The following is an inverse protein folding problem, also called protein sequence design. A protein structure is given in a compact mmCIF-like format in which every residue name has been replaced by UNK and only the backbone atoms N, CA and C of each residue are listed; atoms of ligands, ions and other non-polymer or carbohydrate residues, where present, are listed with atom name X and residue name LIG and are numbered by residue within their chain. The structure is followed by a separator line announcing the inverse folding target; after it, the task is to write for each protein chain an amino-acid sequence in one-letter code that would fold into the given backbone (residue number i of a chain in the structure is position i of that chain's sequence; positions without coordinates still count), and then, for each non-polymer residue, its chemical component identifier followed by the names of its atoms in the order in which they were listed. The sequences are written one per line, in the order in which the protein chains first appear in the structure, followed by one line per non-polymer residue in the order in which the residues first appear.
data_IF_389913020812
#
_entry.id   IF_389913020812
#
_cell.length_a   1.000
_cell.length_b   1.000
_cell.length_c   1.000
_cell.angle_alpha   90.00
_cell.angle_beta   90.00
_cell.angle_gamma   90.00
#
_symmetry.space_group_name_H-M   'P 1'
#
loop_
_entity.id
_entity.type
_entity.pdbx_description
1 polymer ?
#
# COMPACT_ATOMS: atom_id res chain seq x y z
N UNK A 1 -9.34 -12.65 15.68
CA UNK A 1 -8.36 -11.17 16.16
C UNK A 1 -8.82 -9.98 15.35
N UNK A 2 -9.03 -8.93 16.22
CA UNK A 2 -9.05 -7.50 15.76
C UNK A 2 -7.20 -7.52 14.98
N UNK A 3 -7.50 -6.73 14.30
CA UNK A 3 -6.17 -6.45 13.95
C UNK A 3 -6.65 -4.78 12.64
N UNK A 4 -5.35 -4.44 12.70
CA UNK A 4 -5.55 -2.99 11.73
C UNK A 4 -4.79 -2.88 10.40
N UNK A 5 -5.35 -3.24 9.25
CA UNK A 5 -5.00 -3.12 7.86
C UNK A 5 -4.41 -1.80 7.32
N UNK A 6 -3.00 -1.97 6.89
CA UNK A 6 -2.43 -1.05 6.62
C UNK A 6 -2.01 -0.80 5.10
N UNK A 7 -2.52 -1.86 4.19
CA UNK A 7 -2.05 -2.57 3.16
C UNK A 7 -2.60 -1.01 2.04
N UNK A 8 -3.88 -0.46 2.46
CA UNK A 8 -5.02 0.07 1.77
C UNK A 8 -4.70 1.44 1.99
N UNK A 9 -3.91 1.42 3.38
CA UNK A 9 -3.81 2.66 4.08
C UNK A 9 -3.80 4.40 2.99
N UNK A 10 -3.07 4.32 1.89
CA UNK A 10 -2.82 5.85 1.12
C UNK A 10 -4.11 6.21 0.01
N UNK A 11 -4.87 4.97 0.26
CA UNK A 11 -6.09 4.77 -1.07
C UNK A 11 -7.62 4.89 -0.20
N UNK A 12 -7.51 4.06 1.51
CA UNK A 12 -8.59 3.97 1.84
C UNK A 12 -8.65 4.24 3.21
N UNK A 13 -7.15 4.81 3.94
CA UNK A 13 -7.05 4.58 5.31
C UNK A 13 -7.01 3.54 5.73
N UNK A 14 -6.58 3.83 7.16
CA UNK A 14 -6.12 1.80 8.04
C UNK A 14 -7.69 1.74 8.22
N UNK A 15 -8.09 0.28 8.13
CA UNK A 15 -9.08 -0.28 8.32
C UNK A 15 -8.78 -1.26 9.45
N UNK A 16 -9.90 -1.36 9.60
CA UNK A 16 -10.20 -2.34 10.88
C UNK A 16 -11.20 -3.47 10.43
N UNK A 17 -10.45 -4.68 10.95
CA UNK A 17 -11.07 -6.24 10.33
C UNK A 17 -10.55 -7.14 11.82
N UNK A 18 -11.89 -8.12 12.29
CA UNK A 18 -11.85 -9.29 12.38
C UNK A 18 -10.93 -10.18 11.79
N UNK A 19 -9.77 -10.33 11.84
CA UNK A 19 -8.66 -11.88 10.41
C UNK A 19 -8.84 -13.03 12.03
N UNK A 20 -8.23 -14.11 10.89
CA UNK A 20 -7.69 -15.21 11.80
C UNK A 20 -6.20 -15.10 11.33
N UNK A 21 -5.44 -14.87 12.60
CA UNK A 21 -3.99 -14.44 12.15
C UNK A 21 -3.21 -16.03 12.72
N UNK A 22 -2.09 -16.52 11.70
CA UNK A 22 -1.45 -17.68 11.92
C UNK A 22 0.51 -17.17 12.84
N UNK A 23 0.75 -17.89 13.14
CA UNK A 23 2.26 -18.00 13.91
C UNK A 23 3.40 -17.28 12.92
N UNK A 24 2.99 -17.44 11.46
CA UNK A 24 3.79 -16.35 10.51
C UNK A 24 3.68 -14.75 10.13
N UNK A 25 2.60 -14.80 11.13
CA UNK A 25 1.94 -13.14 10.80
C UNK A 25 1.60 -13.45 9.28
N UNK A 26 0.89 -14.21 8.99
CA UNK A 26 -0.33 -14.41 7.72
C UNK A 26 -1.84 -13.90 8.08
N UNK A 27 -2.29 -12.96 8.10
CA UNK A 27 -3.58 -12.95 8.52
C UNK A 27 -5.02 -12.87 7.40
N UNK A 28 -5.68 -13.71 7.70
CA UNK A 28 -7.20 -13.78 6.31
C UNK A 28 -8.28 -13.15 6.81
N UNK A 29 -8.70 -12.39 6.60
CA UNK A 29 -10.00 -11.71 6.72
C UNK A 29 -11.20 -12.31 6.13
N UNK A 30 -12.06 -12.95 6.04
CA UNK A 30 -13.11 -13.60 5.70
C UNK A 30 -14.71 -12.46 6.22
N UNK A 31 -15.04 -12.23 4.98
CA UNK A 31 -16.56 -11.58 5.10
C UNK A 31 -17.43 -12.26 4.25
N UNK A 32 -18.46 -12.02 4.71
CA UNK A 32 -19.82 -13.19 4.38
C UNK A 32 -19.82 -12.64 2.66
N UNK A 33 -20.25 -13.51 1.93
CA UNK A 33 -20.76 -13.24 0.21
C UNK A 33 -19.27 -12.44 -0.46
N UNK A 34 -18.01 -12.38 -0.11
CA UNK A 34 -16.88 -12.21 -0.57
C UNK A 34 -15.70 -12.93 -0.32
N UNK A 35 -14.89 -13.00 -1.40
CA UNK A 35 -13.94 -13.84 -1.08
C UNK A 35 -12.44 -13.34 0.19
N UNK A 36 -11.90 -14.46 0.63
CA UNK A 36 -10.95 -13.99 1.53
C UNK A 36 -9.61 -13.43 1.50
N UNK A 37 -9.67 -12.20 1.85
CA UNK A 37 -8.55 -11.11 1.68
C UNK A 37 -7.76 -11.63 2.73
N UNK A 38 -6.49 -11.73 1.97
CA UNK A 38 -4.99 -12.16 2.90
C UNK A 38 -3.64 -10.89 2.52
N UNK A 39 -3.41 -11.05 4.28
CA UNK A 39 -2.42 -9.74 4.56
C UNK A 39 -1.20 -10.33 4.76
N UNK A 40 -0.09 -10.12 4.58
CA UNK A 40 1.39 -10.73 4.43
C UNK A 40 2.09 -9.61 5.20
N UNK A 41 2.56 -10.08 6.77
CA UNK A 41 3.52 -9.41 7.12
C UNK A 41 3.16 -8.72 8.35
N UNK A 42 3.52 -8.72 9.79
CA UNK A 42 2.77 -7.82 10.85
C UNK A 42 3.47 -6.98 10.46
N UNK A 43 3.17 -5.56 10.87
CA UNK A 43 4.07 -4.36 10.42
C UNK A 43 4.25 -3.80 8.99
N UNK A 44 3.40 -4.43 8.39
CA UNK A 44 3.55 -3.88 6.62
C UNK A 44 1.87 -3.94 6.13
N UNK A 45 1.63 -5.47 6.05
CA UNK A 45 0.19 -5.32 5.85
C UNK A 45 -1.41 -5.02 6.56
N UNK A 46 -0.88 -5.64 7.63
CA UNK A 46 -1.39 -5.51 8.95
C UNK A 46 -0.80 -5.31 10.29
N UNK A 47 -1.86 -4.03 11.45
CA UNK A 47 -0.49 -4.14 12.54
C UNK A 47 -1.97 -5.04 13.81
N UNK A 48 -1.35 -5.14 14.60
CA UNK A 48 -1.89 -5.38 15.88
C UNK A 48 -2.61 -4.21 16.78
N UNK A 49 -2.06 -3.42 16.88
CA UNK A 49 -2.45 -1.43 16.90
C UNK A 49 -2.52 -1.24 16.07
N UNK A 50 -3.72 0.10 16.66
CA UNK A 50 -4.21 1.34 15.58
C UNK A 50 -2.93 2.41 15.38
N UNK A 51 -2.21 2.49 16.51
CA UNK A 51 -1.10 3.25 16.31
C UNK A 51 0.01 2.74 15.89
N UNK A 52 0.38 1.72 15.68
CA UNK A 52 1.23 0.80 14.44
C UNK A 52 1.03 1.00 13.05
N UNK A 53 -0.21 0.98 13.15
CA UNK A 53 -0.73 0.78 11.10
C UNK A 53 -1.07 2.20 11.42
N UNK A 54 -1.01 3.52 11.76
CA UNK A 54 -0.76 4.90 11.92
C UNK A 54 0.50 5.14 11.48
N UNK A 55 1.54 4.44 11.78
CA UNK A 55 3.54 4.95 12.15
C UNK A 55 3.58 4.09 10.30
N UNK A 56 3.16 3.26 10.43
CA UNK A 56 3.06 2.82 8.93
C UNK A 56 2.53 3.23 8.06
N UNK A 57 1.43 3.66 7.98
CA UNK A 57 0.59 4.47 7.09
C UNK A 57 1.18 5.81 6.73
N UNK A 58 1.68 6.26 8.04
CA UNK A 58 2.71 7.76 7.57
C UNK A 58 3.59 7.46 6.62
N UNK A 59 4.39 6.05 7.01
CA UNK A 59 5.95 6.01 6.47
C UNK A 59 5.82 5.71 4.84
N UNK A 60 4.50 5.00 4.11
CA UNK A 60 3.87 4.87 3.37
C UNK A 60 3.81 5.81 2.54
N UNK A 61 3.29 7.64 3.08
CA UNK A 61 2.71 8.19 2.77
C UNK A 61 3.81 9.32 2.48
N UNK A 62 5.25 8.94 3.08
CA UNK A 62 6.40 10.06 3.13
C UNK A 62 7.19 9.18 1.65
N UNK A 63 7.38 7.58 1.93
CA UNK A 63 7.65 6.99 0.90
C UNK A 63 7.57 7.79 -0.78
N UNK A 64 6.13 7.78 -0.72
CA UNK A 64 4.97 8.06 -1.95
C UNK A 64 5.63 9.10 -1.99
N UNK A 65 5.50 10.23 -0.87
CA UNK A 65 5.54 11.64 -1.82
C UNK A 65 7.03 11.91 -2.28
N UNK A 66 8.22 10.85 -1.58
CA UNK A 66 9.30 11.48 -2.54
C UNK A 66 9.21 10.81 -3.83
N UNK A 67 8.92 9.84 -3.79
CA UNK A 67 8.71 8.71 -5.13
C UNK A 67 8.28 9.61 -5.92
N UNK A 68 7.02 10.28 -5.75
CA UNK A 68 6.35 11.45 -6.63
C UNK A 68 6.67 12.69 -7.20
N UNK A 69 7.76 13.24 -6.22
CA UNK A 69 8.86 14.39 -6.56
C UNK A 69 9.69 14.09 -7.68
N UNK A 70 10.64 12.54 -7.30
CA UNK A 70 11.35 12.01 -8.15
C UNK A 70 11.08 12.01 -9.81
N UNK A 71 9.44 11.72 -10.16
CA UNK A 71 8.39 11.05 -11.07
C UNK A 71 8.40 12.95 -11.56
N UNK A 72 8.10 13.95 -10.76
CA UNK A 72 7.44 15.34 -11.14
C UNK A 72 9.19 15.68 -11.73
N UNK A 73 10.24 15.49 -11.38
CA UNK A 73 11.43 16.02 -11.49
C UNK A 73 11.69 15.27 -12.89
N UNK A 74 11.66 13.86 -13.31
CA UNK A 74 11.93 13.12 -14.66
C UNK A 74 11.01 14.24 -15.23
N UNK A 75 10.01 14.06 -15.24
CA UNK A 75 8.51 14.82 -16.26
C UNK A 75 8.93 16.17 -16.32
N UNK A 76 9.63 16.87 -15.20
CA UNK A 76 10.17 18.31 -15.86
C UNK A 76 11.04 18.29 -17.09
N UNK A 77 11.72 17.97 -16.48
CA UNK A 77 13.27 17.55 -17.65
C UNK A 77 13.16 16.78 -19.04
N UNK A 78 11.68 16.05 -18.99
CA UNK A 78 11.28 16.31 -20.59
C UNK A 78 11.32 16.79 -21.52
N UNK A 79 12.82 16.37 -22.63
CA UNK A 79 12.42 16.89 -23.94
C UNK A 79 11.90 16.78 -25.03
N UNK A 80 11.01 16.91 -25.84
CA UNK A 80 10.33 16.12 -27.13
C UNK A 80 11.20 16.70 -28.65
N UNK A 81 11.75 16.11 -28.94
CA UNK A 81 11.84 16.43 -30.50
C UNK A 81 11.16 15.84 -31.52
N UNK A 82 11.09 16.23 -32.68
CA UNK A 82 10.66 15.73 -33.73
C UNK A 82 11.72 14.56 -33.92
N UNK A 83 10.92 13.08 -33.78
CA UNK A 83 11.90 11.97 -34.67
C UNK A 83 10.93 11.85 -36.08
N UNK A 84 11.72 11.36 -36.58
CA UNK A 84 11.60 10.66 -37.90
C UNK A 84 11.28 8.93 -37.31
N UNK A 85 10.08 9.00 -37.71
CA UNK A 85 9.59 7.68 -37.29
C UNK A 85 9.92 6.66 -37.54
N UNK A 86 11.04 5.79 -36.85
CA UNK A 86 11.61 4.55 -37.03
C UNK A 86 10.37 3.62 -37.90
N UNK A 87 10.07 4.01 -38.96
CA UNK A 87 9.64 2.94 -39.96
C UNK A 87 8.85 1.74 -38.87
N UNK A 88 7.76 1.46 -39.57
CA UNK A 88 7.19 0.95 -40.61
C UNK A 88 6.49 -0.80 -40.12
#
# INVERSE_FOLDING_TARGET
MKIYISKYALSRGVLEAEADVDDNGFAVVRKPGSFAEYYHGEGRDWCRTREQAFQVAEAMRVKKIASLKQQISKLKMLTFAVGEGANA
#
